data_IF_455110239755
#
_entry.id   IF_455110239755
#
_cell.length_a   1.000
_cell.length_b   1.000
_cell.length_c   1.000
_cell.angle_alpha   90.00
_cell.angle_beta   90.00
_cell.angle_gamma   90.00
#
_symmetry.space_group_name_H-M   'P 1'
#
loop_
_entity.id
_entity.type
_entity.pdbx_description
1 polymer ?
#
# COMPACT_ATOMS: atom_id res chain seq x y z
N UNK A 1 16.93 -23.77 21.69
CA UNK A 1 17.04 -22.35 21.37
C UNK A 1 17.48 -23.58 19.64
N UNK A 2 16.69 -24.48 19.19
CA UNK A 2 17.11 -25.43 17.61
C UNK A 2 17.82 -24.62 16.41
N UNK A 3 18.75 -24.91 16.56
CA UNK A 3 19.29 -24.49 15.30
C UNK A 3 18.05 -25.05 13.93
N UNK A 4 17.79 -24.02 13.12
CA UNK A 4 17.10 -24.29 11.82
C UNK A 4 17.80 -24.83 11.11
N UNK A 5 18.14 -25.90 10.67
CA UNK A 5 19.00 -27.16 9.56
C UNK A 5 19.64 -26.02 8.03
N UNK A 6 20.40 -25.83 8.20
CA UNK A 6 21.18 -24.74 7.06
C UNK A 6 21.20 -24.77 5.97
N UNK A 7 20.40 -25.43 5.48
CA UNK A 7 20.21 -25.53 3.71
C UNK A 7 18.89 -25.61 3.38
N UNK A 8 17.65 -25.41 3.90
CA UNK A 8 16.57 -24.94 3.57
C UNK A 8 16.61 -23.68 2.94
N UNK A 9 15.83 -23.12 1.98
CA UNK A 9 15.61 -21.64 1.43
C UNK A 9 15.01 -21.24 2.19
N UNK A 10 14.92 -20.05 2.99
CA UNK A 10 14.07 -19.21 3.30
C UNK A 10 13.37 -18.58 2.06
N UNK A 11 11.64 -18.37 2.24
CA UNK A 11 10.97 -18.11 1.21
C UNK A 11 10.21 -16.89 1.72
N UNK A 12 9.42 -15.95 0.90
CA UNK A 12 8.89 -14.91 1.35
C UNK A 12 7.94 -15.05 0.38
N UNK A 13 6.50 -15.10 0.76
CA UNK A 13 5.31 -15.08 -0.26
C UNK A 13 4.67 -13.83 -0.71
N UNK A 14 4.52 -13.79 -2.09
CA UNK A 14 4.59 -12.71 -2.62
C UNK A 14 3.23 -12.62 -3.41
N UNK A 15 2.70 -12.13 -3.98
CA UNK A 15 0.73 -12.34 -4.37
C UNK A 15 1.41 -12.92 -5.81
N UNK A 16 2.25 -13.08 -6.40
CA UNK A 16 2.92 -14.45 -7.71
C UNK A 16 3.23 -15.78 -6.94
N UNK A 17 3.56 -15.73 -5.93
CA UNK A 17 3.93 -17.21 -5.21
C UNK A 17 5.10 -16.73 -4.19
N UNK A 18 5.29 -17.60 -3.80
CA UNK A 18 7.12 -18.04 -3.08
C UNK A 18 7.92 -17.15 -3.93
N UNK A 19 8.94 -17.14 -3.13
CA UNK A 19 10.20 -16.31 -3.72
C UNK A 19 11.52 -16.22 -2.88
N UNK A 20 12.53 -17.12 -3.16
CA UNK A 20 13.97 -17.07 -2.40
C UNK A 20 14.00 -15.81 -1.35
N UNK A 21 14.29 -15.94 -0.37
CA UNK A 21 15.16 -14.56 0.54
C UNK A 21 16.02 -13.80 -0.05
N UNK A 22 16.96 -14.59 -0.94
CA UNK A 22 18.34 -14.33 -1.88
C UNK A 22 17.73 -13.48 -2.91
N UNK A 23 16.34 -13.89 -4.04
CA UNK A 23 15.89 -13.79 -4.95
C UNK A 23 15.50 -12.08 -4.70
N UNK A 24 14.85 -11.23 -3.53
CA UNK A 24 14.29 -10.14 -3.43
C UNK A 24 14.69 -9.01 -4.03
N UNK A 25 15.71 -9.15 -4.38
CA UNK A 25 16.92 -7.83 -4.95
C UNK A 25 16.57 -6.68 -4.08
N UNK A 26 17.12 -5.41 -5.24
CA UNK A 26 16.31 -3.95 -4.31
C UNK A 26 15.02 -3.57 -4.16
N UNK A 27 14.58 -3.88 -2.54
CA UNK A 27 13.43 -4.05 -2.03
C UNK A 27 13.13 -2.48 -1.21
N UNK A 28 11.91 -2.17 -1.75
CA UNK A 28 10.94 -0.46 -0.67
C UNK A 28 10.52 -2.06 0.54
N UNK A 29 10.54 -1.55 1.38
CA UNK A 29 10.30 -1.97 2.46
C UNK A 29 8.82 -1.87 3.18
N UNK A 30 8.42 -0.43 2.82
CA UNK A 30 7.01 -0.06 3.11
C UNK A 30 6.78 0.92 1.60
N UNK A 31 5.53 0.23 1.22
CA UNK A 31 4.75 0.97 0.40
C UNK A 31 3.29 1.15 -0.03
N UNK A 32 2.27 1.63 -0.63
CA UNK A 32 1.11 1.80 -0.90
C UNK A 32 0.65 1.82 -2.32
N UNK A 33 0.71 0.41 -2.98
CA UNK A 33 0.47 0.86 -4.33
C UNK A 33 -1.23 1.13 -4.68
N UNK A 34 -1.93 0.87 -3.74
CA UNK A 34 -3.39 1.17 -3.71
C UNK A 34 -3.29 1.98 -2.68
N UNK A 35 -4.84 2.31 -2.19
CA UNK A 35 -5.28 3.06 -0.99
C UNK A 35 -6.31 3.82 -1.46
N UNK A 36 -6.74 4.07 -0.27
CA UNK A 36 -7.79 5.07 0.06
C UNK A 36 -8.19 5.45 1.47
N UNK A 37 -7.93 6.94 1.60
CA UNK A 37 -7.64 7.67 2.63
C UNK A 37 -8.70 8.82 2.89
N UNK A 38 -9.94 8.62 1.96
CA UNK A 38 -10.63 9.27 1.89
C UNK A 38 -11.35 10.05 3.60
N UNK A 39 -11.57 9.42 4.55
CA UNK A 39 -11.66 9.43 5.47
C UNK A 39 -10.62 10.26 6.26
N UNK A 40 -9.72 10.50 5.92
CA UNK A 40 -8.29 11.75 6.43
C UNK A 40 -9.35 12.96 5.87
N UNK A 41 -9.73 13.11 4.95
CA UNK A 41 -10.04 14.23 3.95
C UNK A 41 -11.29 15.18 5.15
N UNK A 42 -10.53 16.37 5.23
CA UNK A 42 -11.14 17.32 6.05
C UNK A 42 -11.01 18.81 5.41
N UNK A 43 -11.57 19.92 5.47
CA UNK A 43 -11.92 21.08 5.04
C UNK A 43 -10.75 22.10 5.28
N UNK A 44 -10.02 22.41 4.27
CA UNK A 44 -8.71 23.35 4.25
C UNK A 44 -8.39 23.86 5.57
N UNK A 45 -7.20 23.51 6.06
CA UNK A 45 -6.95 24.51 7.54
C UNK A 45 -6.61 25.89 7.38
N UNK A 46 -6.45 26.43 5.98
CA UNK A 46 -6.21 27.68 5.64
C UNK A 46 -7.01 28.22 4.17
N UNK A 47 -7.20 29.41 4.33
CA UNK A 47 -7.69 29.80 2.99
C UNK A 47 -6.83 29.73 1.65
N UNK A 48 -7.45 28.88 0.62
CA UNK A 48 -6.81 28.83 -0.70
C UNK A 48 -7.19 29.56 -1.51
N UNK A 49 -6.51 29.94 -2.88
CA UNK A 49 -7.22 30.39 -3.77
C UNK A 49 -7.78 29.69 -4.85
N UNK A 50 -7.50 28.45 -4.32
CA UNK A 50 -8.76 27.37 -4.81
C UNK A 50 -9.47 26.35 -4.27
N UNK A 51 -10.64 25.93 -4.37
CA UNK A 51 -11.36 24.95 -3.39
C UNK A 51 -10.66 23.43 -3.90
N UNK A 52 -9.94 23.31 -3.14
CA UNK A 52 -8.81 21.97 -3.17
C UNK A 52 -10.12 20.44 -2.98
N UNK A 53 -11.23 20.95 -2.30
CA UNK A 53 -12.05 19.28 -2.01
C UNK A 53 -12.27 18.72 -2.98
N UNK A 54 -12.67 19.41 -4.46
CA UNK A 54 -12.96 18.97 -5.20
C UNK A 54 -12.44 18.87 -6.88
N UNK A 55 -10.91 19.77 -6.38
CA UNK A 55 -9.99 19.82 -7.37
C UNK A 55 -9.04 18.53 -8.08
N UNK A 56 -8.83 18.48 -9.27
CA UNK A 56 -7.97 17.83 -9.91
C UNK A 56 -6.46 17.88 -9.21
N UNK A 57 -5.62 16.74 -8.56
CA UNK A 57 -4.27 17.13 -8.85
C UNK A 57 -3.63 17.44 -10.10
N UNK A 58 -3.06 18.38 -10.08
CA UNK A 58 -2.18 18.80 -10.84
C UNK A 58 -1.13 19.49 -10.96
N UNK A 59 -0.07 19.71 -11.41
CA UNK A 59 1.41 20.32 -10.95
C UNK A 59 1.46 21.73 -10.49
N UNK A 60 0.48 22.81 -11.05
CA UNK A 60 -0.15 23.83 -10.76
C UNK A 60 -0.70 23.78 -9.34
N UNK A 61 -1.17 23.07 -8.90
CA UNK A 61 -1.76 22.80 -7.22
C UNK A 61 -0.92 22.35 -6.55
N UNK A 62 0.25 21.25 -6.83
CA UNK A 62 0.90 20.80 -5.82
C UNK A 62 1.76 21.02 -5.07
N UNK A 63 1.75 22.52 -5.06
CA UNK A 63 2.45 23.07 -3.58
C UNK A 63 1.46 23.62 -2.88
N UNK A 64 0.27 23.88 -3.03
CA UNK A 64 -0.82 23.58 -1.96
C UNK A 64 -1.52 22.14 -0.95
N UNK A 65 -1.41 21.01 -2.02
CA UNK A 65 -1.37 19.71 -1.32
C UNK A 65 -0.16 19.38 -0.68
N UNK A 66 1.19 20.19 -0.83
CA UNK A 66 2.04 20.29 0.09
C UNK A 66 1.90 20.60 1.60
N UNK A 67 1.12 21.68 1.51
CA UNK A 67 0.54 22.35 2.94
C UNK A 67 -0.83 21.96 3.26
N UNK A 68 -1.42 21.15 2.57
CA UNK A 68 -2.81 20.46 3.14
C UNK A 68 -2.99 19.64 2.36
N UNK A 69 -2.48 18.07 2.35
CA UNK A 69 -2.78 17.15 1.23
C UNK A 69 -3.91 16.39 1.50
N UNK A 70 -5.01 16.56 2.45
CA UNK A 70 -5.86 15.88 2.96
C UNK A 70 -7.09 16.62 2.47
N UNK A 71 -6.90 18.26 2.16
CA UNK A 71 -7.63 19.15 1.79
C UNK A 71 -8.58 18.42 0.23
N UNK A 72 -7.87 17.61 0.03
CA UNK A 72 -8.35 17.40 -1.80
C UNK A 72 -8.38 15.86 -1.89
N UNK A 73 -9.83 15.60 -2.34
CA UNK A 73 -10.35 13.84 -2.02
C UNK A 73 -9.53 13.13 -3.08
N UNK A 74 -9.22 14.07 -4.09
CA UNK A 74 -8.61 13.42 -5.63
C UNK A 74 -7.05 13.05 -5.01
N UNK A 75 -6.34 13.83 -4.21
CA UNK A 75 -5.24 13.30 -3.72
C UNK A 75 -5.25 12.33 -2.61
N UNK A 76 -6.44 12.31 -1.70
CA UNK A 76 -6.20 10.87 -1.10
C UNK A 76 -6.36 9.69 -1.03
N UNK A 77 -6.43 9.36 -2.87
CA UNK A 77 -6.92 8.24 -3.05
C UNK A 77 -6.24 7.38 -4.30
N UNK A 78 -5.86 6.57 -4.44
CA UNK A 78 -5.09 5.95 -5.65
C UNK A 78 -6.10 4.22 -5.63
N UNK A 79 -7.08 4.75 -6.85
CA UNK A 79 -8.16 3.14 -6.43
C UNK A 79 -7.29 2.52 -7.79
N UNK A 80 -8.31 1.19 -7.91
CA UNK A 80 -7.93 0.27 -8.13
C UNK A 80 -8.08 0.33 -9.94
N UNK A 81 -8.98 1.11 -10.31
CA UNK A 81 -8.85 1.95 -11.26
C UNK A 81 -8.07 2.12 -12.08
N UNK A 82 -6.99 2.70 -11.56
CA UNK A 82 -5.22 3.56 -12.06
C UNK A 82 -4.50 2.68 -12.05
N UNK A 83 -4.72 1.04 -12.16
CA UNK A 83 -3.27 0.56 -12.26
C UNK A 83 -2.76 0.43 -12.93
N UNK A 84 -3.03 1.68 -14.10
CA UNK A 84 -2.25 1.44 -15.73
C UNK A 84 -1.35 2.58 -15.19
N UNK A 85 -1.69 3.65 -14.21
CA UNK A 85 -0.76 4.97 -13.92
C UNK A 85 -0.02 4.65 -12.80
N UNK A 86 -0.62 3.65 -12.17
CA UNK A 86 0.62 2.63 -11.32
C UNK A 86 1.27 1.87 -11.45
N UNK A 87 1.36 0.90 -12.28
CA UNK A 87 2.22 0.48 -13.84
C UNK A 87 3.30 1.46 -14.01
N UNK A 88 2.99 2.56 -14.63
CA UNK A 88 3.92 3.63 -15.05
C UNK A 88 5.00 4.39 -13.95
N UNK A 89 4.53 4.77 -12.96
CA UNK A 89 4.81 5.19 -11.53
C UNK A 89 6.34 3.83 -10.69
N UNK A 90 5.93 2.77 -11.39
CA UNK A 90 6.40 1.49 -10.35
C UNK A 90 7.80 1.84 -11.20
N UNK A 91 7.58 1.48 -13.09
CA UNK A 91 8.64 1.20 -14.35
C UNK A 91 10.16 2.05 -14.02
N UNK A 92 9.94 3.33 -13.49
CA UNK A 92 11.44 3.87 -13.02
C UNK A 92 11.92 2.96 -11.74
N UNK A 93 11.46 2.72 -11.13
CA UNK A 93 12.21 1.63 -9.91
C UNK A 93 12.53 0.39 -10.21
N UNK A 94 11.92 -0.78 -11.18
CA UNK A 94 12.34 -1.55 -11.66
C UNK A 94 13.08 -1.38 -12.91
N UNK A 95 13.09 -0.18 -13.47
CA UNK A 95 14.54 0.39 -14.49
C UNK A 95 15.75 0.27 -14.13
N UNK A 96 15.28 0.86 -12.57
CA UNK A 96 16.89 1.42 -11.93
C UNK A 96 17.28 0.04 -11.11
N UNK A 97 16.25 -1.31 -11.64
CA UNK A 97 16.75 -3.09 -10.63
C UNK A 97 16.58 -2.83 -9.46
N UNK A 98 15.11 -2.30 -9.25
CA UNK A 98 14.44 -2.30 -8.14
C UNK A 98 13.33 -3.89 -8.22
N UNK A 99 13.50 -4.57 -7.39
CA UNK A 99 12.52 -6.05 -7.90
C UNK A 99 11.09 -6.39 -6.66
N UNK A 100 11.31 -5.88 -5.42
CA UNK A 100 10.43 -6.22 -4.89
C UNK A 100 10.16 -5.12 -3.65
N UNK A 101 8.64 -4.97 -3.86
CA UNK A 101 7.54 -3.82 -3.28
C UNK A 101 6.63 -4.65 -1.74
N UNK A 102 7.20 -4.04 -0.53
CA UNK A 102 5.95 -4.57 0.11
C UNK A 102 5.14 -3.55 0.14
N UNK A 103 4.15 -3.79 -0.42
CA UNK A 103 2.59 -2.91 -0.39
C UNK A 103 2.27 -3.47 1.22
N UNK A 104 1.90 -2.15 2.06
CA UNK A 104 1.75 -1.87 3.43
C UNK A 104 0.41 -1.54 3.83
N UNK A 105 -0.76 -1.89 2.84
CA UNK A 105 -2.08 -1.39 2.80
C UNK A 105 -2.61 -2.96 3.84
N UNK A 106 -3.50 -2.73 4.43
CA UNK A 106 -4.62 -3.48 5.50
C UNK A 106 -5.62 -3.04 5.44
N UNK A 107 -6.64 -4.00 5.77
CA UNK A 107 -8.15 -4.45 5.87
C UNK A 107 -8.97 -3.84 4.16
N UNK A 108 -9.78 -3.53 3.69
CA UNK A 108 -10.02 -3.36 2.27
C UNK A 108 -9.29 -2.30 1.76
N UNK A 109 -8.44 -2.02 1.83
CA UNK A 109 -7.56 -1.07 1.03
C UNK A 109 -6.25 -2.34 0.42
N UNK A 110 -6.16 -3.33 0.73
CA UNK A 110 -5.29 -4.28 0.63
C UNK A 110 -5.24 -4.90 -1.26
N UNK A 111 -6.40 -5.08 -1.62
CA UNK A 111 -6.90 -4.94 -2.84
C UNK A 111 -5.98 -5.95 -3.43
N UNK A 112 -5.94 -7.38 -3.36
CA UNK A 112 -5.24 -8.48 -3.61
C UNK A 112 -5.08 -8.51 -5.18
N UNK A 113 -6.46 -8.84 -5.89
CA UNK A 113 -6.63 -8.67 -7.26
C UNK A 113 -6.03 -7.55 -8.31
N UNK A 114 -5.90 -6.33 -7.78
CA UNK A 114 -5.31 -5.07 -8.67
C UNK A 114 -3.37 -5.20 -8.02
N UNK A 115 -3.01 -5.89 -7.17
CA UNK A 115 -1.48 -5.99 -6.63
C UNK A 115 -1.76 -7.19 -7.70
N UNK A 116 -1.99 -8.83 -7.59
CA UNK A 116 -1.68 -9.59 -8.51
C UNK A 116 -1.54 -8.90 -10.65
N UNK A 117 -2.64 -8.38 -10.73
CA UNK A 117 -1.99 -8.03 -12.12
C UNK A 117 -1.20 -6.76 -12.09
N UNK A 118 -0.75 -5.93 -11.13
CA UNK A 118 0.28 -5.33 -11.16
C UNK A 118 1.52 -5.49 -11.17
N UNK A 119 1.61 -7.19 -10.73
CA UNK A 119 2.95 -7.90 -10.45
C UNK A 119 3.25 -8.61 -11.73
N UNK A 120 1.89 -9.06 -12.35
CA UNK A 120 2.12 -9.59 -13.77
C UNK A 120 2.86 -8.14 -15.12
N UNK A 121 1.99 -7.15 -14.84
CA UNK A 121 2.36 -6.63 -15.63
C UNK A 121 3.59 -6.14 -15.92
N UNK A 122 4.43 -5.74 -14.55
CA UNK A 122 5.47 -4.81 -14.49
C UNK A 122 6.51 -6.26 -13.85
N UNK A 123 6.09 -7.19 -13.53
CA UNK A 123 7.24 -8.31 -13.46
C UNK A 123 8.04 -8.10 -11.97
N UNK A 124 7.38 -7.14 -11.39
CA UNK A 124 7.44 -6.44 -9.98
C UNK A 124 7.18 -7.90 -8.99
N UNK A 125 7.63 -8.02 -7.94
CA UNK A 125 7.70 -8.87 -6.84
C UNK A 125 7.00 -8.19 -5.80
N UNK A 126 5.75 -8.67 -5.51
CA UNK A 126 4.79 -7.76 -4.95
C UNK A 126 4.66 -8.27 -3.40
N UNK A 127 5.09 -8.08 -2.84
CA UNK A 127 4.43 -8.42 -0.97
C UNK A 127 3.48 -8.07 -0.44
N UNK A 128 2.38 -8.55 0.01
CA UNK A 128 1.00 -8.13 0.17
C UNK A 128 0.86 -8.21 1.60
N UNK A 129 0.70 -7.05 2.57
CA UNK A 129 0.63 -7.11 3.93
C UNK A 129 -0.56 -7.93 4.11
N UNK A 130 -0.65 -8.05 5.68
CA UNK A 130 -2.07 -8.32 6.28
C UNK A 130 -2.06 -7.63 7.59
N UNK A 131 -3.35 -8.07 8.36
CA UNK A 131 -3.58 -7.65 9.69
C UNK A 131 -4.06 -6.26 9.31
N UNK A 132 -4.60 -5.51 10.54
CA UNK A 132 -5.57 -4.16 10.62
C UNK A 132 -5.03 -2.96 11.04
N UNK A 133 -5.68 -1.87 10.82
CA UNK A 133 -4.75 -0.21 10.58
C UNK A 133 -5.24 0.04 12.01
N UNK A 134 -4.53 1.02 11.88
CA UNK A 134 -5.76 2.31 13.13
C UNK A 134 -6.83 2.60 12.81
N UNK A 135 -7.36 3.32 14.33
CA UNK A 135 -9.08 3.40 14.32
C UNK A 135 -9.58 4.36 13.52
N UNK A 136 -8.44 4.97 12.58
CA UNK A 136 -9.39 5.90 11.37
C UNK A 136 -8.88 4.86 10.04
N UNK A 137 -9.83 3.72 10.47
CA UNK A 137 -9.61 2.94 8.98
C UNK A 137 -9.99 1.32 8.83
N UNK A 138 -9.99 1.31 10.54
CA UNK A 138 -11.25 0.35 11.09
C UNK A 138 -11.85 0.98 12.03
N UNK A 139 -13.26 0.38 12.39
CA UNK A 139 -14.07 0.57 12.70
C UNK A 139 -13.73 0.23 14.17
N UNK A 140 -14.26 1.42 15.04
CA UNK A 140 -13.80 0.72 16.24
C UNK A 140 -13.98 -0.76 16.95
N UNK A 141 -14.60 -1.62 16.07
CA UNK A 141 -14.55 -2.50 16.22
C UNK A 141 -13.60 -3.78 16.94
N UNK A 142 -12.33 -2.75 16.56
CA UNK A 142 -10.67 -3.80 17.56
C UNK A 142 -10.74 -3.07 18.78
N UNK A 143 -11.46 -2.02 19.26
CA UNK A 143 -11.10 -2.44 20.73
C UNK A 143 -11.68 -3.15 21.94
N UNK A 144 -12.04 -3.34 21.53
CA UNK A 144 -12.73 -4.77 22.62
C UNK A 144 -12.82 -6.22 21.79
N UNK A 145 -11.63 -5.94 20.78
CA UNK A 145 -11.78 -7.30 20.11
C UNK A 145 -10.76 -8.41 20.87
N UNK A 146 -11.14 -9.74 20.90
CA UNK A 146 -10.18 -10.63 21.36
C UNK A 146 -9.03 -11.00 20.44
N UNK A 147 -7.59 -10.87 21.37
CA UNK A 147 -6.55 -10.87 20.69
C UNK A 147 -6.05 -12.17 20.52
N UNK A 148 -6.72 -12.85 21.24
CA UNK A 148 -6.33 -14.67 20.73
C UNK A 148 -7.30 -14.65 19.76
N UNK A 149 -8.69 -14.37 19.18
CA UNK A 149 -9.63 -14.62 18.30
C UNK A 149 -8.75 -13.83 17.04
N UNK A 150 -8.32 -12.97 17.45
CA UNK A 150 -7.55 -12.22 16.25
C UNK A 150 -6.15 -12.56 15.78
N UNK A 151 -5.33 -13.03 16.80
CA UNK A 151 -4.62 -14.09 16.35
C UNK A 151 -4.89 -15.11 15.27
N UNK A 152 -6.20 -16.15 15.62
CA UNK A 152 -6.27 -17.35 15.25
C UNK A 152 -6.76 -16.75 13.65
N UNK A 153 -7.43 -15.59 13.34
CA UNK A 153 -8.19 -15.01 12.13
C UNK A 153 -6.68 -15.06 11.21
N UNK A 154 -5.78 -14.31 12.13
CA UNK A 154 -4.47 -13.71 11.42
C UNK A 154 -3.27 -15.03 10.65
N UNK A 155 -3.05 -15.95 11.28
CA UNK A 155 -2.74 -17.17 11.61
C UNK A 155 -3.38 -18.44 10.62
N UNK A 156 -4.45 -18.60 10.80
CA UNK A 156 -5.46 -19.64 10.06
C UNK A 156 -5.80 -20.55 10.98
#
# INVERSE_FOLDING_TARGET
MARLDDDTPVLVQTVTGPVPVDELGMTLPHGHLFGDLSEAVHPPVRSFPVDLADATVTAEIAWLLREDPYASRDNARIGADQGSIVADEVTPFVSAGGRTVIDSSTGVERRPAALLDLARRTGLQIVMSGGWCLSHGDVHTLTDADVAAMTVELVG
#
